data_IF_687333340046
#
_entry.id   IF_687333340046
#
_cell.length_a   1.000
_cell.length_b   1.000
_cell.length_c   1.000
_cell.angle_alpha   90.00
_cell.angle_beta   90.00
_cell.angle_gamma   90.00
#
_symmetry.space_group_name_H-M   'P 1'
#
loop_
_entity.id
_entity.type
_entity.pdbx_description
1 polymer ?
#
# COMPACT_ATOMS: atom_id res chain seq x y z
N UNK A 1 -1.95 26.50 28.73
CA UNK A 1 -0.94 24.89 29.49
C UNK A 1 -1.82 24.38 27.81
N UNK A 2 -0.86 24.72 26.92
CA UNK A 2 -0.90 23.79 25.45
C UNK A 2 -0.14 22.49 25.25
N UNK A 3 -0.64 21.21 25.54
CA UNK A 3 -0.47 20.07 25.00
C UNK A 3 -0.87 18.84 24.59
N UNK A 4 -1.79 19.14 23.72
CA UNK A 4 -2.39 18.03 22.95
C UNK A 4 -2.21 17.76 21.42
N UNK A 5 -1.12 18.59 21.09
CA UNK A 5 -1.21 18.81 19.68
C UNK A 5 0.16 17.63 19.02
N UNK A 6 0.97 16.43 20.18
CA UNK A 6 2.45 16.18 20.09
C UNK A 6 2.42 14.89 19.45
N UNK A 7 1.16 13.91 20.20
CA UNK A 7 1.01 12.59 19.93
C UNK A 7 1.01 11.78 18.66
N UNK A 8 0.26 12.41 17.64
CA UNK A 8 -0.37 11.89 16.26
C UNK A 8 0.72 12.07 15.39
N UNK A 9 1.97 12.59 15.59
CA UNK A 9 3.10 12.15 14.26
C UNK A 9 3.75 11.10 14.07
N UNK A 10 4.13 11.16 14.85
CA UNK A 10 5.42 9.57 15.56
C UNK A 10 4.24 8.40 15.37
N UNK A 11 3.42 7.79 15.24
CA UNK A 11 2.71 7.02 15.23
C UNK A 11 2.37 6.82 13.77
N UNK A 12 2.01 8.10 13.45
CA UNK A 12 1.72 7.72 11.52
C UNK A 12 2.82 7.44 11.13
N UNK A 13 3.75 8.16 11.54
CA UNK A 13 5.74 7.24 10.50
C UNK A 13 5.88 6.48 10.73
N UNK A 14 5.56 5.68 12.15
CA UNK A 14 5.45 3.90 12.48
C UNK A 14 4.87 3.28 11.54
N UNK A 15 3.83 3.73 11.20
CA UNK A 15 2.76 2.69 10.36
C UNK A 15 3.04 2.84 8.99
N UNK A 16 3.96 3.60 8.49
CA UNK A 16 3.86 3.86 6.99
C UNK A 16 5.63 3.13 7.06
N UNK A 17 6.37 2.66 7.87
CA UNK A 17 7.81 2.08 8.07
C UNK A 17 7.41 0.40 8.24
N UNK A 18 6.16 -0.18 8.83
CA UNK A 18 6.09 -1.37 8.73
C UNK A 18 5.35 -1.79 7.54
N UNK A 19 6.38 -3.22 7.09
CA UNK A 19 5.62 -3.86 6.04
C UNK A 19 4.64 -4.19 5.76
N UNK A 20 3.14 -3.74 5.66
CA UNK A 20 1.93 -4.04 5.63
C UNK A 20 1.20 -3.50 4.33
N UNK A 21 1.87 -3.11 3.12
CA UNK A 21 1.41 -2.90 1.98
C UNK A 21 1.69 -3.20 0.71
N UNK A 22 0.83 -3.07 -0.18
CA UNK A 22 1.02 -3.93 -1.46
C UNK A 22 0.58 -3.03 -2.32
N UNK A 23 1.44 -3.30 -3.55
CA UNK A 23 1.35 -3.16 -5.03
C UNK A 23 0.48 -4.05 -5.56
N UNK A 24 -0.81 -3.11 -6.01
CA UNK A 24 -2.11 -3.55 -6.91
C UNK A 24 -2.37 -3.16 -8.21
N UNK A 25 -2.30 -4.23 -9.62
CA UNK A 25 -3.04 -3.40 -10.57
C UNK A 25 -4.83 -3.64 -10.17
N UNK A 26 -5.20 -3.36 -11.39
CA UNK A 26 -7.12 -3.44 -11.27
C UNK A 26 -7.54 -5.09 -10.64
N UNK A 27 -6.53 -5.87 -11.76
CA UNK A 27 -6.85 -7.30 -11.34
C UNK A 27 -5.93 -8.47 -10.87
N UNK A 28 -4.72 -8.04 -10.42
CA UNK A 28 -3.94 -8.33 -9.70
C UNK A 28 -2.83 -8.08 -8.52
N UNK A 29 -2.24 -8.50 -7.90
CA UNK A 29 -1.48 -8.23 -6.38
C UNK A 29 -0.50 -8.62 -7.29
N UNK A 30 1.27 -7.00 -7.18
CA UNK A 30 2.52 -7.43 -7.48
C UNK A 30 3.04 -7.64 -6.95
N UNK A 31 3.03 -6.94 -5.73
CA UNK A 31 4.06 -7.46 -4.65
C UNK A 31 2.92 -7.18 -3.19
N UNK A 32 3.30 -7.44 -1.83
CA UNK A 32 3.00 -7.78 -0.82
C UNK A 32 3.84 -7.35 0.23
N UNK A 33 3.78 -6.83 1.53
CA UNK A 33 4.49 -6.91 2.66
C UNK A 33 5.43 -6.14 2.61
N UNK A 34 5.34 -5.02 1.79
CA UNK A 34 6.33 -3.94 1.75
C UNK A 34 5.88 -2.96 2.83
N UNK A 35 7.34 -1.67 2.81
CA UNK A 35 6.86 -0.37 3.18
C UNK A 35 6.19 -0.01 2.30
N UNK A 36 6.03 1.35 2.78
CA UNK A 36 4.70 2.44 2.18
C UNK A 36 5.76 2.94 1.33
N UNK A 37 7.32 3.16 1.50
CA UNK A 37 8.17 3.75 0.70
C UNK A 37 8.57 2.77 -0.07
N UNK A 38 8.85 1.43 0.28
CA UNK A 38 9.12 0.47 -0.77
C UNK A 38 8.29 0.25 -2.39
N UNK A 39 6.85 0.32 -1.68
CA UNK A 39 5.62 0.40 -2.53
C UNK A 39 5.67 1.82 -3.23
N UNK A 40 6.26 2.89 -2.99
CA UNK A 40 6.21 3.80 -4.09
C UNK A 40 7.31 3.77 -4.42
N UNK A 41 8.17 3.20 -4.30
CA UNK A 41 9.40 3.71 -5.03
C UNK A 41 8.94 2.29 -6.25
N UNK A 42 8.32 0.99 -5.88
CA UNK A 42 7.74 0.49 -7.15
C UNK A 42 7.09 0.94 -7.73
N UNK A 43 5.85 1.52 -7.41
CA UNK A 43 4.86 2.46 -7.76
C UNK A 43 5.29 2.97 -8.95
N UNK A 44 5.89 3.85 -8.88
CA UNK A 44 6.79 4.90 -10.03
C UNK A 44 7.56 4.18 -10.90
N UNK A 45 8.22 2.93 -10.84
CA UNK A 45 9.01 1.94 -11.52
C UNK A 45 8.33 1.51 -12.56
N UNK A 46 6.75 1.19 -12.26
CA UNK A 46 5.71 0.28 -12.86
C UNK A 46 5.01 1.31 -14.23
N UNK A 47 4.62 2.69 -12.97
CA UNK A 47 4.12 3.85 -14.00
C UNK A 47 5.33 3.97 -15.28
N UNK A 48 6.34 4.00 -15.26
CA UNK A 48 6.96 4.09 -16.90
C UNK A 48 6.77 2.79 -17.22
N UNK A 49 6.18 1.86 -17.10
CA UNK A 49 6.65 0.53 -17.45
C UNK A 49 5.12 -0.02 -18.09
N UNK A 50 3.77 0.49 -17.33
CA UNK A 50 2.73 -0.48 -17.42
C UNK A 50 1.66 1.00 -18.16
N UNK A 51 0.53 0.26 -19.01
CA UNK A 51 -0.42 1.14 -19.11
C UNK A 51 -1.61 0.88 -18.44
N UNK A 52 -1.39 0.16 -17.07
CA UNK A 52 -2.68 0.16 -16.47
C UNK A 52 -2.33 0.59 -14.97
N UNK A 53 -3.63 1.35 -14.43
CA UNK A 53 -3.72 1.87 -13.28
C UNK A 53 -2.89 0.85 -12.12
N UNK A 54 -1.90 1.77 -11.33
CA UNK A 54 -1.13 0.77 -10.54
C UNK A 54 -2.07 1.91 -8.94
N UNK A 55 -1.76 0.90 -7.87
CA UNK A 55 -2.43 1.56 -6.48
C UNK A 55 -1.83 0.94 -5.65
N UNK A 56 -1.75 1.58 -4.67
CA UNK A 56 -0.96 0.93 -3.26
C UNK A 56 -1.77 0.93 -2.38
N UNK A 57 -2.27 -0.46 -1.85
CA UNK A 57 -2.90 -0.76 -0.49
C UNK A 57 -2.39 -1.47 0.18
N UNK A 58 -3.17 -1.21 1.98
CA UNK A 58 -2.71 -2.49 2.76
C UNK A 58 -2.96 -3.91 2.19
N UNK A 59 -1.94 -4.82 2.55
CA UNK A 59 -2.04 -6.38 2.17
C UNK A 59 -3.65 -6.66 2.77
N UNK A 60 -3.90 -6.17 3.82
CA UNK A 60 -5.87 -6.22 3.72
C UNK A 60 -6.38 -6.51 2.97
N UNK A 61 -6.45 -5.09 1.97
CA UNK A 61 -7.01 -4.89 1.04
C UNK A 61 -7.15 -5.82 -0.03
N UNK A 62 -5.50 -5.78 -0.16
CA UNK A 62 -4.82 -6.71 -1.30
C UNK A 62 -5.77 -8.24 -1.15
N UNK A 63 -6.00 -8.67 -0.25
CA UNK A 63 -6.27 -9.93 -0.06
C UNK A 63 -7.78 -10.21 -0.19
N UNK A 64 -8.28 -9.22 -0.19
CA UNK A 64 -9.95 -8.76 -0.19
C UNK A 64 -10.42 -9.18 -1.99
N UNK A 65 -9.23 -8.36 -2.57
CA UNK A 65 -9.81 -8.23 -4.37
C UNK A 65 -9.58 -9.61 -4.81
N UNK A 66 -8.47 -10.76 -4.02
CA UNK A 66 -7.99 -12.12 -4.49
C UNK A 66 -9.43 -13.01 -4.14
N UNK A 67 -10.61 -12.61 -3.05
CA UNK A 67 -11.64 -13.56 -2.99
C UNK A 67 -12.59 -13.22 -4.26
N UNK A 68 -12.62 -11.81 -4.29
CA UNK A 68 -13.63 -11.72 -5.46
C UNK A 68 -13.43 -11.98 -6.98
N UNK A 69 -12.61 -12.40 -6.84
CA UNK A 69 -12.18 -12.84 -8.05
C UNK A 69 -12.67 -14.28 -8.67
N UNK A 70 -12.55 -15.18 -7.51
CA UNK A 70 -12.44 -16.35 -7.67
C UNK A 70 -13.84 -16.97 -7.60
N UNK A 71 -15.04 -15.80 -7.77
CA UNK A 71 -16.32 -16.36 -7.56
C UNK A 71 -17.24 -16.17 -9.26
N UNK A 72 -16.56 -16.80 -10.04
CA UNK A 72 -16.92 -16.89 -11.44
C UNK A 72 -16.36 -18.37 -12.11
#
# INVERSE_FOLDING_TARGET
MTDVKQRSQTQQEMELEHPRWSVITFDSVIAQHLTYQEALDLSRKLEQEMQNGICIVTDEAASRMKQSAQSK
#
